data_IF_484144892514
#
_entry.id   IF_484144892514
#
_cell.length_a   1.000
_cell.length_b   1.000
_cell.length_c   1.000
_cell.angle_alpha   90.00
_cell.angle_beta   90.00
_cell.angle_gamma   90.00
#
_symmetry.space_group_name_H-M   'P 1'
#
loop_
_entity.id
_entity.type
_entity.pdbx_description
1 polymer ?
#
# COMPACT_ATOMS: atom_id res chain seq x y z
N UNK A 1 -15.15 -9.56 1.11
CA UNK A 1 -14.08 -8.73 0.23
C UNK A 1 -13.84 -9.94 -0.77
N UNK A 2 -13.54 -8.89 -2.32
CA UNK A 2 -12.80 -10.24 -3.14
C UNK A 2 -11.74 -9.87 -3.91
N UNK A 3 -10.96 -11.07 -3.62
CA UNK A 3 -8.93 -10.49 -3.95
C UNK A 3 -9.23 -10.49 -5.83
N UNK A 4 -8.32 -9.78 -5.88
CA UNK A 4 -7.85 -9.65 -6.97
C UNK A 4 -6.40 -9.91 -7.40
N UNK A 5 -5.57 -9.50 -7.09
CA UNK A 5 -4.26 -8.97 -6.88
C UNK A 5 -3.43 -9.05 -5.56
N UNK A 6 -2.60 -9.43 -5.56
CA UNK A 6 -1.23 -8.93 -4.24
C UNK A 6 0.05 -8.90 -4.53
N UNK A 7 0.54 -7.59 -4.62
CA UNK A 7 2.06 -7.64 -5.04
C UNK A 7 3.09 -6.56 -3.99
N UNK A 8 4.47 -6.75 -4.28
CA UNK A 8 5.30 -6.24 -3.75
C UNK A 8 5.83 -5.42 -4.85
N UNK A 9 5.61 -4.11 -4.92
CA UNK A 9 6.22 -3.22 -6.03
C UNK A 9 7.94 -2.44 -5.08
N UNK A 10 8.94 -1.78 -6.18
CA UNK A 10 9.81 -0.96 -5.53
C UNK A 10 8.76 0.29 -6.04
N UNK A 11 9.43 1.05 -4.91
CA UNK A 11 8.40 2.85 -5.19
C UNK A 11 9.75 4.03 -4.44
N UNK A 12 9.22 4.90 -4.32
CA UNK A 12 9.62 5.99 -4.28
C UNK A 12 8.57 7.09 -3.17
N UNK A 13 9.74 7.74 -1.72
CA UNK A 13 8.79 8.09 -0.94
C UNK A 13 9.36 9.25 -0.78
N UNK A 14 8.66 10.64 -0.28
CA UNK A 14 9.06 11.68 0.04
C UNK A 14 9.22 12.78 -0.86
N UNK A 15 9.48 14.35 -0.49
CA UNK A 15 10.43 15.11 -1.59
C UNK A 15 11.56 14.76 -2.54
N UNK A 16 12.54 13.74 -1.22
CA UNK A 16 13.37 13.55 -2.31
C UNK A 16 13.54 12.42 -2.77
N UNK A 17 12.58 11.71 -2.96
CA UNK A 17 12.07 9.99 -3.85
C UNK A 17 13.41 9.15 -2.88
N UNK A 18 13.01 9.09 -2.24
CA UNK A 18 13.79 7.75 -1.31
C UNK A 18 13.07 6.87 -1.95
N UNK A 19 14.09 5.54 -2.49
CA UNK A 19 13.74 4.06 -3.04
C UNK A 19 13.11 3.31 -1.66
N UNK A 20 12.10 3.02 -1.89
CA UNK A 20 11.23 1.72 -1.16
C UNK A 20 10.67 0.99 -1.44
N UNK A 21 10.16 0.02 -0.49
CA UNK A 21 9.24 -1.21 -0.92
C UNK A 21 7.80 -0.90 -0.58
N UNK A 22 7.15 -1.16 -1.17
CA UNK A 22 5.59 -1.01 -1.51
C UNK A 22 4.82 -2.14 -1.62
N UNK A 23 4.07 -2.27 -0.22
CA UNK A 23 2.85 -3.79 -0.51
C UNK A 23 1.88 -3.29 -0.75
N UNK A 24 1.00 -3.91 -1.72
CA UNK A 24 0.08 -3.83 -2.60
C UNK A 24 -0.83 -4.59 -2.64
N UNK A 25 -2.29 -4.62 -2.37
CA UNK A 25 -3.38 -5.94 -2.63
C UNK A 25 -4.35 -4.66 -3.03
N UNK A 26 -5.14 -5.67 -4.00
CA UNK A 26 -6.65 -5.00 -4.57
C UNK A 26 -7.77 -6.00 -4.20
N UNK A 27 -8.55 -5.37 -3.79
CA UNK A 27 -10.29 -5.97 -3.25
C UNK A 27 -11.15 -4.84 -3.98
N UNK A 28 -12.07 -5.14 -4.70
CA UNK A 28 -13.23 -4.90 -4.74
C UNK A 28 -13.40 -3.35 -5.49
N UNK A 29 -12.29 -3.21 -6.26
CA UNK A 29 -11.75 -2.42 -7.38
C UNK A 29 -10.63 -1.00 -6.35
N UNK A 30 -10.11 -1.52 -5.44
CA UNK A 30 -9.41 -0.31 -4.50
C UNK A 30 -8.34 -1.09 -4.24
N UNK A 31 -6.84 -0.56 -4.79
CA UNK A 31 -5.55 -0.69 -4.14
C UNK A 31 -5.41 -0.17 -2.73
N UNK A 32 -5.36 -1.43 -1.91
CA UNK A 32 -4.63 -0.68 -0.50
C UNK A 32 -2.94 -0.94 -0.84
N UNK A 33 -2.24 0.09 0.18
CA UNK A 33 -0.62 -0.05 -0.20
C UNK A 33 -0.44 0.38 1.38
N UNK A 34 0.91 -0.22 1.58
CA UNK A 34 1.93 0.22 2.55
C UNK A 34 3.20 0.38 2.34
N UNK A 35 3.99 1.24 2.77
CA UNK A 35 4.99 1.21 2.55
C UNK A 35 5.83 0.22 3.64
N UNK A 36 6.82 -0.28 3.48
CA UNK A 36 7.47 -1.25 4.28
C UNK A 36 7.70 -0.80 5.49
N UNK A 37 7.96 -0.94 6.62
CA UNK A 37 7.83 -0.67 7.78
C UNK A 37 7.37 0.65 8.43
N UNK A 38 5.92 1.24 7.96
CA UNK A 38 5.29 2.02 8.20
C UNK A 38 4.09 1.15 8.97
N UNK A 39 2.99 2.39 9.99
CA UNK A 39 2.19 1.65 10.28
C UNK A 39 0.95 2.31 9.69
N UNK A 40 1.37 3.34 8.92
CA UNK A 40 0.24 3.97 7.79
C UNK A 40 -0.10 3.22 6.52
N UNK A 41 -1.36 2.63 6.17
CA UNK A 41 -1.96 1.50 5.19
C UNK A 41 -2.97 3.04 4.61
N UNK A 42 -2.58 3.14 3.43
CA UNK A 42 -3.49 4.00 2.22
C UNK A 42 -4.20 3.24 1.44
N UNK A 43 -5.44 3.52 1.06
CA UNK A 43 -6.17 3.16 -0.54
C UNK A 43 -6.27 4.40 -1.26
N UNK A 44 -5.91 3.71 -2.59
CA UNK A 44 -6.62 4.62 -4.12
C UNK A 44 -7.17 3.76 -5.16
N UNK A 45 -7.68 4.42 -6.13
CA UNK A 45 -8.16 3.61 -7.22
C UNK A 45 -7.45 3.74 -8.26
N UNK A 46 -6.54 4.56 -7.97
CA UNK A 46 -5.10 4.46 -8.93
C UNK A 46 -4.42 3.02 -9.09
N UNK A 47 -3.85 2.54 -10.34
CA UNK A 47 -3.66 1.53 -10.10
C UNK A 47 -1.69 1.62 -10.43
N UNK A 48 -1.05 0.75 -9.22
CA UNK A 48 -0.03 1.22 -8.95
C UNK A 48 1.33 0.25 -9.39
N UNK A 49 2.26 0.75 -9.90
CA UNK A 49 3.01 -0.18 -10.75
C UNK A 49 4.69 0.56 -10.68
N UNK A 50 5.43 -0.42 -10.53
CA UNK A 50 7.40 -0.31 -10.31
C UNK A 50 7.43 0.97 -10.60
N UNK A 51 7.75 1.79 -9.92
CA UNK A 51 8.31 3.32 -9.60
C UNK A 51 7.60 3.97 -9.83
N UNK A 52 6.65 3.95 -8.83
CA UNK A 52 5.68 4.74 -8.55
C UNK A 52 6.40 6.21 -7.47
N UNK A 53 5.77 7.19 -7.54
CA UNK A 53 6.42 8.44 -7.02
C UNK A 53 5.06 8.68 -5.78
N UNK A 54 5.19 7.94 -4.67
CA UNK A 54 3.87 7.47 -3.14
C UNK A 54 3.18 9.01 -3.12
N UNK A 55 4.18 10.20 -3.29
CA UNK A 55 3.63 11.28 -2.70
C UNK A 55 2.68 12.18 -3.87
N UNK A 56 2.84 11.53 -5.03
CA UNK A 56 1.46 11.87 -6.28
C UNK A 56 0.41 11.57 -5.83
N UNK A 57 0.01 10.17 -5.49
CA UNK A 57 -0.98 8.89 -5.30
C UNK A 57 -1.80 10.45 -4.76
N UNK A 58 -3.00 10.24 -5.27
CA UNK A 58 -4.33 10.45 -4.46
C UNK A 58 -5.30 9.25 -3.59
N UNK A 59 -5.03 9.35 -2.04
CA UNK A 59 -5.56 8.89 -1.11
C UNK A 59 -6.71 8.95 -0.85
N UNK A 60 -7.76 8.17 -1.45
CA UNK A 60 -9.05 7.78 -1.18
C UNK A 60 -9.38 7.58 0.71
N UNK A 61 -8.93 6.63 1.15
CA UNK A 61 -8.73 6.30 2.26
C UNK A 61 -7.21 6.01 3.32
N UNK A 62 -7.72 6.08 4.24
CA UNK A 62 -6.64 5.39 5.39
C UNK A 62 -7.16 4.69 7.04
N UNK A 63 -6.13 3.81 6.99
CA UNK A 63 -6.32 3.04 7.71
C UNK A 63 -4.74 3.09 8.94
N UNK A 64 -4.78 2.84 10.24
CA UNK A 64 -3.30 2.57 11.02
C UNK A 64 -3.10 1.43 11.30
N UNK A 65 -2.24 0.00 11.33
CA UNK A 65 -2.24 -1.29 11.78
C UNK A 65 -1.44 -0.90 13.33
N UNK A 66 -1.51 -1.63 14.04
CA UNK A 66 -1.46 -1.36 15.54
C UNK A 66 0.32 -1.85 15.27
N UNK A 67 0.92 -2.40 14.36
CA UNK A 67 2.36 -3.18 14.10
C UNK A 67 2.78 -2.30 13.00
N UNK A 68 3.86 -1.77 12.84
CA UNK A 68 4.66 -1.93 11.29
C UNK A 68 4.66 -3.12 10.79
N UNK A 69 4.19 -2.45 9.12
CA UNK A 69 4.08 -3.53 7.80
C UNK A 69 5.11 -4.15 7.47
N UNK A 70 5.67 -5.17 7.63
CA UNK A 70 6.89 -5.68 7.39
C UNK A 70 7.05 -7.16 6.20
N UNK A 71 5.16 -7.01 5.80
CA UNK A 71 5.36 -7.96 4.45
C UNK A 71 4.21 -7.51 3.60
N UNK A 72 3.58 -8.59 2.35
CA UNK A 72 2.37 -8.32 2.20
C UNK A 72 1.55 -9.03 2.60
N UNK A 73 1.72 -10.01 2.99
CA UNK A 73 0.83 -10.66 4.16
C UNK A 73 -0.07 -10.21 5.44
N UNK A 74 1.03 -9.35 5.93
CA UNK A 74 0.56 -8.49 7.25
C UNK A 74 -0.25 -7.24 6.65
N UNK A 75 0.09 -6.66 5.06
CA UNK A 75 -0.95 -5.74 4.92
C UNK A 75 -2.52 -6.49 4.46
N UNK A 76 -2.34 -7.61 3.52
CA UNK A 76 -3.73 -8.59 3.23
C UNK A 76 -4.36 -8.72 4.58
N UNK A 77 -3.93 -9.24 5.76
CA UNK A 77 -4.83 -9.51 7.14
C UNK A 77 -4.66 -7.91 7.19
N UNK A 78 -4.70 -7.21 7.74
CA UNK A 78 -5.07 -5.61 8.25
C UNK A 78 -5.80 -5.49 7.12
N UNK A 79 -5.82 -5.15 6.30
CA UNK A 79 -7.04 -4.68 5.63
C UNK A 79 -8.36 -5.68 5.17
N UNK A 80 -8.16 -7.63 5.53
CA UNK A 80 -8.93 -8.07 5.98
C UNK A 80 -10.38 -7.47 7.26
N UNK A 81 -9.64 -6.76 7.92
CA UNK A 81 -10.05 -6.51 9.13
C UNK A 81 -10.65 -5.22 9.15
N UNK A 82 -10.46 -4.33 7.92
CA UNK A 82 -11.18 -3.23 7.77
C UNK A 82 -13.00 -3.60 7.10
#
# INVERSE_FOLDING_TARGET
MRWQAAREIKATYGGSRTPCDLYVCECDGVSWYAVEGSQNINATYEYLEHGVDIETLEDHDTAQADSPIESLEQLIAEVEEL
#
